data_IF_039854457063
#
_entry.id   IF_039854457063
#
_cell.length_a   1.000
_cell.length_b   1.000
_cell.length_c   1.000
_cell.angle_alpha   90.00
_cell.angle_beta   90.00
_cell.angle_gamma   90.00
#
_symmetry.space_group_name_H-M   'P 1'
#
loop_
_entity.id
_entity.type
_entity.pdbx_description
1 polymer ?
#
# COMPACT_ATOMS: atom_id res chain seq x y z
N UNK A 1 -30.25 -57.37 36.32
CA UNK A 1 -30.73 -56.84 35.25
C UNK A 1 -30.87 -55.44 35.45
N UNK A 2 -29.81 -54.69 34.94
CA UNK A 2 -29.43 -52.77 34.49
C UNK A 2 -28.93 -52.37 33.55
N UNK A 3 -29.76 -52.52 32.35
CA UNK A 3 -29.12 -52.09 31.35
C UNK A 3 -28.52 -50.60 31.77
N UNK A 4 -27.19 -50.26 31.65
CA UNK A 4 -26.77 -48.76 31.98
C UNK A 4 -26.32 -48.30 30.35
N UNK A 5 -26.91 -47.70 30.31
CA UNK A 5 -26.51 -47.09 28.27
C UNK A 5 -25.61 -46.15 28.61
N UNK A 6 -24.33 -46.20 28.08
CA UNK A 6 -23.55 -45.20 27.94
C UNK A 6 -23.54 -44.16 26.78
N UNK A 7 -23.86 -43.22 27.27
CA UNK A 7 -24.32 -42.43 26.08
C UNK A 7 -22.58 -41.82 26.29
N UNK A 8 -22.65 -41.76 25.09
CA UNK A 8 -21.23 -41.21 24.10
C UNK A 8 -21.54 -39.94 23.08
N UNK A 9 -20.76 -38.89 24.43
CA UNK A 9 -21.04 -37.62 24.21
C UNK A 9 -19.59 -37.52 22.86
N UNK A 10 -20.53 -37.07 21.77
CA UNK A 10 -19.11 -37.32 20.73
C UNK A 10 -19.44 -35.48 20.48
N UNK A 11 -18.27 -35.02 21.21
CA UNK A 11 -18.10 -33.32 21.41
C UNK A 11 -17.19 -33.62 19.64
N UNK A 12 -18.16 -33.27 19.18
CA UNK A 12 -18.12 -32.61 17.68
C UNK A 12 -17.29 -31.20 17.25
N UNK A 13 -15.92 -31.29 17.84
CA UNK A 13 -15.28 -29.76 17.43
C UNK A 13 -15.53 -29.29 16.61
N UNK A 14 -16.27 -28.46 16.21
CA UNK A 14 -16.48 -27.90 14.89
C UNK A 14 -15.42 -26.87 14.50
N UNK A 15 -14.22 -27.49 13.86
CA UNK A 15 -13.22 -26.51 13.89
C UNK A 15 -13.40 -25.22 12.31
N UNK A 16 -13.84 -24.59 12.97
CA UNK A 16 -14.48 -23.35 11.91
C UNK A 16 -13.46 -22.97 11.46
N UNK A 17 -12.89 -23.41 10.16
CA UNK A 17 -11.65 -23.22 9.74
C UNK A 17 -12.43 -21.60 8.95
N UNK A 18 -11.91 -20.60 9.71
CA UNK A 18 -12.64 -19.31 8.52
C UNK A 18 -11.67 -18.85 7.69
N UNK A 19 -12.30 -19.41 6.70
CA UNK A 19 -11.78 -19.50 5.26
C UNK A 19 -12.25 -17.78 5.24
N UNK A 20 -11.68 -16.40 5.54
CA UNK A 20 -11.64 -15.62 5.48
C UNK A 20 -11.94 -14.95 4.15
N UNK A 21 -12.69 -14.98 3.16
CA UNK A 21 -12.90 -14.45 2.08
C UNK A 21 -11.52 -13.02 1.79
N UNK A 22 -11.08 -13.35 1.20
CA UNK A 22 -9.89 -11.96 0.89
C UNK A 22 -10.76 -10.95 0.80
N UNK A 23 -10.17 -10.26 1.43
CA UNK A 23 -10.80 -8.56 0.91
C UNK A 23 -10.11 -7.41 0.04
N UNK A 24 -10.88 -7.91 -1.19
CA UNK A 24 -10.84 -7.57 -2.46
C UNK A 24 -11.09 -5.47 -2.51
N UNK A 25 -11.40 -5.01 -1.83
CA UNK A 25 -12.45 -3.68 -2.10
C UNK A 25 -11.93 -3.48 -0.79
N UNK A 26 -10.80 -1.80 -0.29
CA UNK A 26 -10.96 -1.84 0.69
C UNK A 26 -9.80 -0.12 1.04
N UNK A 27 -9.41 -0.03 1.30
CA UNK A 27 -8.08 1.25 1.80
C UNK A 27 -7.06 1.50 3.01
N UNK A 28 -6.02 0.70 2.82
CA UNK A 28 -5.09 0.67 4.07
C UNK A 28 -4.33 2.18 3.93
N UNK A 29 -4.03 2.97 5.28
CA UNK A 29 -3.28 3.66 5.53
C UNK A 29 -2.01 3.41 6.29
N UNK A 30 -1.17 4.40 5.93
CA UNK A 30 0.39 3.78 6.22
C UNK A 30 1.36 4.88 6.95
N UNK A 31 1.67 5.07 8.10
CA UNK A 31 2.57 6.30 8.09
C UNK A 31 4.08 5.43 7.57
N UNK A 32 4.30 6.89 7.25
CA UNK A 32 6.10 6.65 6.80
C UNK A 32 6.72 7.16 7.77
N UNK A 33 7.79 6.42 8.55
CA UNK A 33 9.25 7.00 8.85
C UNK A 33 10.39 6.91 8.25
N UNK A 34 11.44 7.88 8.69
CA UNK A 34 12.98 7.29 8.18
C UNK A 34 13.66 7.61 9.71
N UNK A 35 13.74 6.38 10.05
CA UNK A 35 14.53 6.46 11.38
C UNK A 35 15.68 6.69 12.13
N UNK A 36 16.47 6.92 10.59
CA UNK A 36 17.62 7.28 10.20
C UNK A 36 18.01 8.80 9.84
N UNK A 37 16.94 9.56 9.85
CA UNK A 37 16.92 11.26 9.02
C UNK A 37 15.81 11.53 9.87
N UNK A 38 16.85 12.51 10.97
CA UNK A 38 16.09 13.19 11.93
C UNK A 38 15.23 14.83 11.23
N UNK A 39 16.24 15.07 9.91
CA UNK A 39 15.49 15.98 9.71
C UNK A 39 13.83 15.70 8.83
N UNK A 40 13.70 14.66 7.87
CA UNK A 40 12.49 14.32 7.86
C UNK A 40 11.37 14.04 9.25
N UNK A 41 11.91 13.55 10.17
CA UNK A 41 11.19 13.41 11.39
C UNK A 41 10.41 14.74 12.10
N UNK A 42 11.61 15.95 11.65
CA UNK A 42 11.02 17.04 11.72
C UNK A 42 9.93 17.81 11.36
N UNK A 43 9.86 17.31 9.83
CA UNK A 43 8.59 17.57 8.82
C UNK A 43 7.50 17.42 9.04
N UNK A 44 7.56 16.64 9.93
CA UNK A 44 6.22 16.33 10.42
C UNK A 44 5.38 14.82 10.19
N UNK A 45 4.23 14.35 9.81
CA UNK A 45 3.97 13.23 9.58
C UNK A 45 3.50 12.98 8.05
N UNK A 46 4.14 12.00 7.85
CA UNK A 46 4.00 11.52 6.32
C UNK A 46 3.45 10.53 6.10
N UNK A 47 1.87 10.26 5.44
CA UNK A 47 1.53 9.34 5.33
C UNK A 47 1.02 8.67 3.89
N UNK A 48 1.01 7.42 3.92
CA UNK A 48 0.43 6.77 2.33
C UNK A 48 -0.68 6.28 2.70
N UNK A 49 -1.86 6.33 1.52
CA UNK A 49 -3.07 5.85 1.56
C UNK A 49 -3.31 5.12 0.62
N UNK A 50 -3.53 3.75 0.05
CA UNK A 50 -3.87 2.73 -0.33
C UNK A 50 -4.94 2.66 -0.90
N UNK A 51 -5.94 2.82 -1.78
CA UNK A 51 -7.57 2.45 -1.35
C UNK A 51 -7.70 1.49 -3.22
N UNK A 52 -8.33 0.37 -3.13
CA UNK A 52 -8.51 -0.52 -4.30
C UNK A 52 -9.84 -0.98 -3.97
N UNK A 53 -10.57 -1.53 -5.56
CA UNK A 53 -11.40 -2.24 -5.82
C UNK A 53 -10.89 -3.08 -7.13
N UNK A 54 -12.07 -3.82 -6.88
CA UNK A 54 -11.48 -4.70 -8.48
C UNK A 54 -11.13 -4.64 -9.37
N UNK A 55 -11.37 -2.98 -9.80
CA UNK A 55 -11.20 -2.72 -10.89
C UNK A 55 -10.29 -1.15 -10.86
N UNK A 56 -10.10 -0.42 -10.13
CA UNK A 56 -9.43 0.63 -9.23
C UNK A 56 -8.81 0.34 -8.20
N UNK A 57 -7.65 1.40 -8.71
CA UNK A 57 -6.41 1.46 -7.11
C UNK A 57 -6.08 3.13 -7.48
N UNK A 58 -5.97 3.38 -6.09
CA UNK A 58 -5.73 5.23 -5.94
C UNK A 58 -4.71 4.86 -4.81
N UNK A 59 -3.23 5.71 -4.88
CA UNK A 59 -2.46 5.86 -4.09
C UNK A 59 -2.34 7.34 -3.58
N UNK A 60 -2.57 7.36 -2.65
CA UNK A 60 -1.91 9.03 -2.06
C UNK A 60 -0.92 9.17 -0.90
N UNK A 61 0.05 9.94 -1.35
CA UNK A 61 0.62 10.12 -0.41
C UNK A 61 0.85 11.68 0.09
N UNK A 62 0.80 11.99 1.33
CA UNK A 62 0.70 13.18 2.07
C UNK A 62 1.96 13.52 2.78
N UNK A 63 2.15 14.88 2.52
CA UNK A 63 4.00 14.97 2.77
C UNK A 63 3.69 16.41 3.92
N UNK A 64 4.57 16.43 5.23
CA UNK A 64 4.90 17.64 5.53
C UNK A 64 3.42 18.13 6.06
N UNK A 65 2.92 16.89 6.92
CA UNK A 65 1.43 16.90 7.64
C UNK A 65 0.25 17.72 6.82
N UNK A 66 0.59 17.13 5.11
CA UNK A 66 -0.53 17.68 4.45
C UNK A 66 -0.41 18.75 3.88
N UNK A 67 0.94 19.17 3.78
CA UNK A 67 1.11 20.43 2.81
C UNK A 67 1.52 20.22 1.38
N UNK A 68 1.61 19.23 1.31
CA UNK A 68 2.00 18.71 -0.18
C UNK A 68 1.38 17.01 -0.18
N UNK A 69 0.37 16.97 -1.52
CA UNK A 69 -0.53 15.81 -1.30
C UNK A 69 -0.07 15.27 -3.27
N UNK A 70 0.21 14.32 -3.18
CA UNK A 70 0.74 13.61 -4.68
C UNK A 70 -0.72 12.00 -4.56
N UNK A 71 -1.91 12.34 -5.20
CA UNK A 71 -2.31 11.54 -5.49
C UNK A 71 -2.39 10.63 -7.19
N UNK A 72 -2.39 9.38 -7.25
CA UNK A 72 -2.25 8.56 -8.29
C UNK A 72 -3.49 7.77 -8.54
N UNK A 73 -4.50 7.94 -9.51
CA UNK A 73 -5.41 7.19 -9.62
C UNK A 73 -5.48 6.61 -10.73
N UNK A 74 -5.44 4.84 -10.81
CA UNK A 74 -5.50 4.37 -11.92
C UNK A 74 -7.18 3.87 -11.68
N UNK A 75 -7.88 4.12 -13.20
CA UNK A 75 -9.05 4.11 -12.81
C UNK A 75 -9.71 2.81 -13.63
N UNK A 76 -8.79 1.74 -14.31
CA UNK A 76 -8.54 0.50 -14.99
C UNK A 76 -7.45 -0.02 -14.73
N UNK A 77 -7.09 -0.36 -13.44
CA UNK A 77 -5.49 -1.02 -13.13
C UNK A 77 -5.27 -1.90 -14.39
N UNK A 78 -5.91 -2.60 -15.31
CA UNK A 78 -5.68 -3.15 -16.95
C UNK A 78 -5.01 -1.94 -17.73
N UNK A 79 -5.46 -0.81 -17.74
CA UNK A 79 -5.11 -0.03 -18.60
C UNK A 79 -4.01 1.42 -17.90
N UNK A 80 -3.47 0.93 -18.01
CA UNK A 80 -2.13 1.93 -17.44
C UNK A 80 -2.30 3.67 -18.17
N UNK A 81 -3.26 3.88 -19.67
CA UNK A 81 -3.11 5.17 -19.72
C UNK A 81 -4.43 6.00 -19.30
N UNK A 82 -5.51 4.80 -18.31
CA UNK A 82 -5.95 5.74 -17.19
C UNK A 82 -5.70 6.18 -16.06
N UNK A 83 -4.24 6.38 -15.95
CA UNK A 83 -3.53 6.61 -14.62
C UNK A 83 -3.95 8.41 -14.78
N UNK A 84 -4.34 9.01 -13.52
CA UNK A 84 -4.46 10.47 -13.57
C UNK A 84 -3.40 10.75 -12.19
N UNK A 85 -2.46 11.48 -12.16
CA UNK A 85 -1.91 12.45 -11.88
C UNK A 85 -2.28 13.63 -10.56
N UNK A 86 -2.61 13.45 -9.27
CA UNK A 86 -3.32 15.08 -8.74
C UNK A 86 -1.92 15.43 -8.25
N UNK A 87 -1.85 16.52 -7.51
CA UNK A 87 -0.61 17.45 -6.72
C UNK A 87 -1.27 18.37 -6.07
N UNK A 88 -1.44 18.61 -4.82
CA UNK A 88 -1.75 19.79 -3.95
C UNK A 88 -0.51 19.89 -3.65
N UNK A 89 -0.11 21.52 -3.85
CA UNK A 89 0.50 22.14 -2.93
C UNK A 89 0.38 23.33 -2.24
N UNK A 90 0.59 23.64 -0.87
CA UNK A 90 -0.29 24.64 -0.22
C UNK A 90 -1.68 25.46 -0.75
N UNK A 91 -2.71 24.46 -1.56
CA UNK A 91 -3.81 24.37 -1.94
C UNK A 91 -3.73 24.89 -3.36
N UNK A 92 -2.39 25.02 -4.32
CA UNK A 92 -2.24 25.09 -5.44
C UNK A 92 -2.97 23.37 -6.06
N UNK A 93 -3.42 23.50 -6.71
CA UNK A 93 -4.10 21.75 -7.42
C UNK A 93 -3.77 21.59 -8.59
N UNK A 94 -3.00 20.71 -9.05
CA UNK A 94 -2.61 20.13 -10.71
C UNK A 94 -3.17 18.83 -10.65
N UNK A 95 -3.71 18.77 -11.99
CA UNK A 95 -4.07 17.38 -12.43
C UNK A 95 -2.88 17.32 -13.40
N UNK A 96 -1.82 16.27 -13.96
CA UNK A 96 -0.55 16.29 -14.35
C UNK A 96 -1.27 15.29 -15.31
N UNK A 97 -0.79 15.91 -16.93
CA UNK A 97 -1.18 15.44 -18.11
C UNK A 97 0.37 14.59 -18.64
N UNK A 98 0.12 13.34 -19.34
CA UNK A 98 1.30 13.05 -19.78
C UNK A 98 1.80 12.12 -18.97
N UNK A 99 2.87 11.20 -19.88
CA UNK A 99 3.73 10.10 -19.45
C UNK A 99 4.37 10.54 -17.95
N UNK A 100 3.35 10.66 -17.06
CA UNK A 100 4.79 10.99 -15.61
C UNK A 100 5.65 9.53 -15.39
N UNK A 101 6.69 10.14 -15.87
CA UNK A 101 7.88 9.13 -15.87
C UNK A 101 8.43 10.01 -14.29
N UNK A 102 8.55 9.62 -13.15
CA UNK A 102 9.93 10.46 -12.11
C UNK A 102 9.10 10.97 -10.93
N UNK A 103 7.78 11.46 -11.66
CA UNK A 103 6.55 12.61 -10.30
C UNK A 103 6.06 11.24 -9.79
N UNK A 104 6.08 11.01 -8.59
CA UNK A 104 4.70 10.50 -8.00
C UNK A 104 4.81 8.66 -7.96
N UNK A 105 6.19 8.38 -8.48
CA UNK A 105 6.50 6.30 -8.01
C UNK A 105 6.57 6.75 -6.11
N UNK A 106 4.96 6.40 -5.88
CA UNK A 106 4.59 6.17 -4.54
C UNK A 106 4.99 5.11 -4.14
N UNK A 107 5.39 3.89 -4.89
CA UNK A 107 5.59 2.75 -4.92
C UNK A 107 6.82 2.85 -3.96
N UNK A 108 6.76 3.32 -2.98
CA UNK A 108 8.04 2.26 -1.75
C UNK A 108 8.14 1.12 -1.55
N UNK A 109 7.02 0.26 -2.25
CA UNK A 109 6.92 -1.26 -2.19
C UNK A 109 7.25 -1.43 -3.54
N UNK A 110 7.20 -1.27 -4.20
CA UNK A 110 7.82 -1.43 -5.77
C UNK A 110 8.58 -2.61 -5.49
N UNK A 111 7.64 -3.69 -6.37
CA UNK A 111 8.75 -5.06 -6.97
C UNK A 111 9.19 -4.99 -8.07
N UNK A 112 9.04 -3.68 -9.07
CA UNK A 112 9.65 -4.22 -10.48
C UNK A 112 11.46 -3.84 -10.60
N UNK A 113 12.19 -3.72 -9.02
CA UNK A 113 13.17 -4.48 -9.33
C UNK A 113 13.71 -5.41 -8.68
N UNK A 114 13.04 -6.51 -8.20
CA UNK A 114 12.78 -7.30 -7.42
C UNK A 114 13.61 -9.13 -7.97
N UNK A 115 14.39 -9.43 -7.04
CA UNK A 115 14.95 -10.60 -7.71
C UNK A 115 14.30 -11.81 -7.77
N UNK A 116 14.11 -11.58 -5.91
CA UNK A 116 13.26 -12.92 -5.23
C UNK A 116 12.56 -12.83 -4.06
N UNK A 117 11.90 -13.44 -3.68
CA UNK A 117 10.75 -13.11 -2.17
C UNK A 117 11.44 -14.69 -1.85
N UNK A 118 11.70 -14.23 -0.67
CA UNK A 118 11.51 -15.82 0.48
C UNK A 118 10.64 -15.39 1.73
N UNK A 119 9.77 -16.54 1.85
CA UNK A 119 9.05 -16.71 2.82
C UNK A 119 9.36 -17.04 4.17
N UNK A 120 9.28 -16.36 5.25
CA UNK A 120 9.44 -17.48 6.71
C UNK A 120 8.44 -17.16 7.37
N UNK A 121 7.07 -18.06 7.31
CA UNK A 121 5.74 -17.79 7.65
C UNK A 121 5.48 -18.83 9.26
N UNK A 122 7.19 -19.06 9.96
CA UNK A 122 7.17 -18.93 11.32
C UNK A 122 7.32 -17.45 12.04
N UNK A 123 8.46 -16.54 11.20
CA UNK A 123 7.98 -15.35 11.71
C UNK A 123 6.74 -14.67 11.49
N UNK A 124 5.53 -14.49 13.20
CA UNK A 124 4.69 -13.91 12.32
C UNK A 124 4.39 -12.75 13.50
N UNK A 125 3.83 -11.37 13.08
CA UNK A 125 3.05 -10.79 14.06
C UNK A 125 2.14 -10.26 13.67
N UNK A 126 1.27 -9.51 14.59
CA UNK A 126 -0.03 -8.97 14.37
C UNK A 126 -0.22 -7.61 14.27
N UNK A 127 -0.93 -6.82 12.95
CA UNK A 127 -0.95 -5.75 12.60
C UNK A 127 -2.25 -5.59 12.17
N UNK A 128 -2.73 -4.30 13.08
CA UNK A 128 -4.43 -4.27 12.96
C UNK A 128 -5.70 -5.51 13.37
N UNK A 129 -5.03 -6.36 13.94
CA UNK A 129 -5.66 -7.87 14.04
C UNK A 129 -5.52 -9.18 12.83
N UNK A 130 -4.66 -8.30 12.15
CA UNK A 130 -4.08 -9.01 10.77
C UNK A 130 -3.18 -9.82 11.23
N UNK A 131 -3.34 -11.12 11.22
CA UNK A 131 -2.06 -12.34 11.33
C UNK A 131 -1.21 -12.34 9.77
N UNK A 132 0.51 -11.48 10.45
CA UNK A 132 1.20 -11.22 9.15
C UNK A 132 1.96 -11.92 9.16
N UNK A 133 3.06 -12.41 8.32
CA UNK A 133 4.17 -12.94 8.19
C UNK A 133 5.13 -12.61 7.54
N UNK A 134 6.47 -12.93 7.91
CA UNK A 134 7.60 -12.44 7.00
C UNK A 134 7.73 -12.88 5.31
N UNK A 135 8.26 -11.39 4.70
CA UNK A 135 8.35 -12.08 3.37
C UNK A 135 10.05 -11.41 3.26
N UNK A 136 11.25 -11.53 2.84
CA UNK A 136 12.34 -11.22 2.39
C UNK A 136 12.09 -10.76 0.87
N UNK A 137 12.56 -9.40 0.73
CA UNK A 137 12.03 -9.20 -1.08
C UNK A 137 13.95 -8.72 -1.31
N UNK A 138 14.72 -9.46 -2.09
CA UNK A 138 15.69 -9.30 -2.28
C UNK A 138 15.63 -8.50 -3.60
N UNK A 139 16.23 -7.41 -3.84
CA UNK A 139 16.07 -6.35 -5.13
C UNK A 139 16.99 -6.63 -5.53
N UNK A 140 17.67 -5.72 -7.27
CA UNK A 140 18.69 -6.25 -8.31
C UNK A 140 19.36 -4.92 -7.13
N UNK A 141 20.93 -5.81 -7.37
CA UNK A 141 22.09 -5.02 -6.51
C UNK A 141 21.82 -5.59 -5.10
N UNK A 142 21.55 -6.99 -4.43
CA UNK A 142 21.11 -7.34 -3.34
C UNK A 142 21.02 -6.82 -2.08
N UNK A 143 20.13 -5.86 -2.70
CA UNK A 143 19.61 -5.01 -1.09
C UNK A 143 18.20 -5.71 -0.75
N UNK A 144 18.26 -6.42 0.59
CA UNK A 144 17.19 -6.98 0.75
C UNK A 144 16.22 -5.95 2.12
N UNK A 145 14.91 -6.09 1.22
CA UNK A 145 13.57 -5.50 2.38
C UNK A 145 13.11 -6.39 3.00
N UNK A 146 12.17 -5.89 4.10
CA UNK A 146 11.31 -6.65 4.83
C UNK A 146 9.72 -6.59 5.00
N UNK A 147 9.27 -7.35 4.49
CA UNK A 147 7.80 -6.67 4.43
C UNK A 147 6.98 -8.13 5.25
N UNK A 148 5.85 -7.60 6.14
CA UNK A 148 5.16 -8.43 6.91
C UNK A 148 3.33 -8.55 5.85
N UNK A 149 3.32 -9.42 5.37
CA UNK A 149 2.43 -9.23 4.48
C UNK A 149 1.07 -10.46 5.40
N UNK A 150 -0.40 -10.42 5.06
CA UNK A 150 -1.72 -10.95 5.38
C UNK A 150 -2.04 -11.17 4.12
N UNK A 151 -2.54 -12.84 4.39
CA UNK A 151 -3.02 -13.20 3.06
C UNK A 151 -4.49 -12.69 3.35
N UNK A 152 -5.19 -11.97 4.26
CA UNK A 152 -6.86 -11.29 4.29
C UNK A 152 -6.99 -10.47 3.37
N UNK A 153 -6.20 -10.00 2.68
CA UNK A 153 -6.24 -8.82 2.18
C UNK A 153 -5.67 -9.07 0.10
N UNK A 154 -6.49 -8.90 -0.16
CA UNK A 154 -6.17 -9.19 -1.81
C UNK A 154 -4.82 -8.04 -2.34
N UNK A 155 -3.59 -9.07 -2.65
CA UNK A 155 -2.49 -8.21 -3.44
C UNK A 155 -3.05 -7.07 -4.27
N UNK A 156 -2.36 -6.21 -4.49
CA UNK A 156 -2.74 -5.32 -5.39
C UNK A 156 -1.16 -5.30 -5.77
N UNK A 157 -1.09 -6.14 -6.93
CA UNK A 157 0.25 -5.97 -8.10
C UNK A 157 0.03 -4.79 -9.20
N UNK A 158 1.05 -4.55 -9.20
CA UNK A 158 1.26 -3.41 -10.77
C UNK A 158 1.52 -4.20 -11.94
N UNK A 159 0.94 -3.88 -13.01
CA UNK A 159 1.55 -4.60 -14.35
C UNK A 159 2.94 -4.70 -14.44
N UNK A 160 3.64 -3.80 -14.13
CA UNK A 160 5.01 -3.91 -13.52
C UNK A 160 5.84 -4.82 -13.02
N UNK A 161 5.44 -5.26 -12.08
CA UNK A 161 6.06 -5.96 -11.36
C UNK A 161 6.26 -6.91 -11.95
N UNK A 162 7.47 -7.64 -12.14
CA UNK A 162 8.33 -8.62 -12.19
C UNK A 162 8.05 -9.87 -11.24
N UNK A 163 7.14 -9.69 -10.34
CA UNK A 163 7.12 -10.75 -8.39
C UNK A 163 5.96 -10.40 -8.17
N UNK A 164 5.37 -11.30 -7.56
CA UNK A 164 4.01 -10.93 -6.67
C UNK A 164 4.37 -11.66 -5.36
N UNK A 165 3.83 -10.74 -4.54
CA UNK A 165 3.78 -11.31 -3.01
C UNK A 165 2.54 -12.49 -3.29
N UNK A 166 2.43 -13.46 -2.28
CA UNK A 166 1.34 -13.74 -1.72
C UNK A 166 0.66 -13.61 -0.32
N UNK A 167 0.60 -11.95 -0.04
CA UNK A 167 -0.02 -11.60 0.75
C UNK A 167 0.37 -9.75 0.64
N UNK A 168 -0.82 -9.00 1.23
CA UNK A 168 -0.95 -7.86 1.15
C UNK A 168 -0.07 -7.37 2.28
N UNK A 169 1.03 -6.27 2.02
CA UNK A 169 2.18 -6.07 3.28
C UNK A 169 1.33 -4.71 3.97
N UNK A 170 1.20 -5.09 5.04
CA UNK A 170 1.10 -4.25 6.70
C UNK A 170 2.24 -3.89 6.92
N UNK A 171 3.46 -3.93 6.45
CA UNK A 171 4.81 -3.25 7.47
C UNK A 171 5.38 -3.45 6.24
N UNK A 172 6.17 -2.53 5.76
CA UNK A 172 7.22 -2.32 4.96
C UNK A 172 8.32 -1.93 5.25
N UNK A 173 9.83 -2.62 5.19
CA UNK A 173 10.85 -1.93 5.89
C UNK A 173 11.82 -1.82 4.29
N UNK A 174 12.45 -0.62 3.79
CA UNK A 174 12.96 -0.94 2.79
C UNK A 174 14.28 0.02 3.52
N UNK A 175 15.57 -0.34 2.87
CA UNK A 175 16.82 -0.14 3.04
C UNK A 175 17.09 1.06 1.60
N UNK A 176 17.53 1.80 1.68
CA UNK A 176 18.25 2.47 0.72
C UNK A 176 19.64 3.27 0.85
N UNK A 177 20.40 3.74 0.07
CA UNK A 177 21.41 4.41 0.39
C UNK A 177 20.91 5.89 1.47
N UNK A 178 20.20 6.70 1.09
CA UNK A 178 19.75 7.39 2.04
C UNK A 178 19.01 7.06 3.29
N UNK A 179 19.16 6.03 3.62
CA UNK A 179 18.95 5.24 5.11
C UNK A 179 17.33 4.82 5.08
N UNK A 180 16.73 3.60 6.11
CA UNK A 180 16.04 2.91 5.86
C UNK A 180 14.66 3.57 6.50
N UNK A 181 13.87 3.43 4.98
CA UNK A 181 12.26 3.98 5.00
C UNK A 181 11.52 2.53 5.77
N UNK A 182 10.49 3.31 6.65
CA UNK A 182 9.56 2.23 7.40
C UNK A 182 8.11 2.80 7.15
N UNK A 183 7.24 1.48 6.53
CA UNK A 183 5.53 1.97 6.36
C UNK A 183 5.04 0.94 6.87
N UNK A 184 4.20 1.62 8.10
CA UNK A 184 3.70 0.73 8.86
C UNK A 184 2.07 1.19 8.88
N UNK A 185 1.74 0.52 8.32
CA UNK A 185 0.12 0.62 8.46
C UNK A 185 -0.84 0.81 9.42
N UNK A 186 -1.05 1.66 9.84
CA UNK A 186 -2.12 2.43 10.74
C UNK A 186 -3.84 2.61 10.91
N UNK A 187 -4.35 2.15 9.58
CA UNK A 187 -5.39 1.62 9.37
C UNK A 187 -6.01 0.80 8.34
N UNK A 188 -7.26 0.08 8.12
CA UNK A 188 -7.37 -0.53 6.89
C UNK A 188 -8.59 -0.49 7.34
N UNK A 189 -9.48 -0.26 6.10
CA UNK A 189 -10.98 -0.15 5.70
C UNK A 189 -11.30 -0.82 4.69
N UNK A 190 -12.49 -1.45 5.05
CA UNK A 190 -13.24 -2.37 4.18
C UNK A 190 -14.15 -1.70 3.19
N UNK A 191 -14.57 -0.40 3.09
CA UNK A 191 -15.02 0.18 2.27
C UNK A 191 -14.65 1.02 1.87
N UNK A 192 -13.86 1.65 1.03
CA UNK A 192 -13.39 3.32 0.64
C UNK A 192 -14.52 3.93 -0.15
N UNK A 193 -14.17 4.73 0.16
CA UNK A 193 -16.02 6.25 -0.81
C UNK A 193 -15.30 6.19 -1.66
N UNK A 194 -16.26 5.54 -3.09
CA UNK A 194 -15.83 6.01 -4.72
C UNK A 194 -15.31 6.92 -5.31
N UNK A 195 -15.17 8.41 -4.20
CA UNK A 195 -14.41 9.17 -4.31
C UNK A 195 -13.22 9.06 -4.43
N UNK A 196 -12.48 8.02 -3.98
CA UNK A 196 -11.40 8.03 -3.68
C UNK A 196 -10.77 7.69 -5.67
N UNK A 197 -11.52 7.29 -6.10
CA UNK A 197 -11.04 6.84 -7.39
C UNK A 197 -11.43 7.42 -8.36
N UNK A 198 -11.88 8.72 -7.99
CA UNK A 198 -12.19 10.42 -8.94
C UNK A 198 -11.72 11.60 -8.82
N UNK A 199 -11.11 11.58 -10.00
CA UNK A 199 -10.45 13.57 -9.98
C UNK A 199 -11.57 14.20 -9.55
N UNK A 200 -11.30 15.08 -8.02
CA UNK A 200 -12.17 15.99 -7.64
C UNK A 200 -12.08 17.31 -8.25
N UNK A 201 -13.47 18.26 -8.19
CA UNK A 201 -13.06 19.36 -8.85
C UNK A 201 -11.96 20.30 -8.15
N UNK A 202 -11.78 21.38 -9.12
CA UNK A 202 -10.62 22.47 -8.80
C UNK A 202 -9.66 22.25 -9.65
N UNK A 203 -8.96 20.90 -10.33
CA UNK A 203 -7.77 20.52 -10.34
C UNK A 203 -7.48 21.11 -11.80
N UNK A 204 -6.32 22.80 -12.10
CA UNK A 204 -5.69 22.82 -13.16
C UNK A 204 -5.10 21.48 -13.92
N UNK A 205 -5.60 21.36 -15.15
CA UNK A 205 -4.77 20.63 -16.02
C UNK A 205 -3.31 21.31 -16.21
N UNK A 206 -2.20 20.77 -16.51
CA UNK A 206 -1.08 20.91 -16.64
C UNK A 206 0.28 19.92 -17.53
N UNK A 207 0.78 20.32 -17.88
CA UNK A 207 1.61 18.99 -18.56
C UNK A 207 2.72 18.81 -17.60
N UNK A 208 4.34 18.20 -17.60
CA UNK A 208 4.69 17.93 -16.84
C UNK A 208 5.76 19.40 -16.71
N UNK A 209 5.99 19.32 -18.04
CA UNK A 209 7.25 20.91 -18.44
C UNK A 209 6.55 22.42 -18.04
N UNK A 210 4.90 22.48 -17.76
CA UNK A 210 4.25 23.41 -17.43
C UNK A 210 3.86 23.67 -15.85
N UNK A 211 3.91 22.54 -15.11
CA UNK A 211 4.21 22.38 -13.78
C UNK A 211 5.62 22.47 -13.35
N UNK A 212 6.43 21.95 -13.57
CA UNK A 212 7.98 22.62 -13.48
C UNK A 212 7.98 24.05 -13.50
N UNK A 213 7.43 24.29 -14.24
CA UNK A 213 8.00 26.12 -14.65
C UNK A 213 6.94 26.52 -13.39
N UNK A 214 5.91 25.99 -13.09
CA UNK A 214 5.23 27.11 -12.30
C UNK A 214 5.95 26.53 -10.95
N UNK A 215 6.50 25.18 -10.26
CA UNK A 215 7.57 24.97 -9.59
C UNK A 215 8.60 26.13 -9.15
N UNK A 216 9.44 26.28 -10.68
CA UNK A 216 10.43 26.84 -10.60
C UNK A 216 10.40 28.44 -10.40
N UNK A 217 9.28 28.68 -10.85
CA UNK A 217 8.83 29.79 -9.95
C UNK A 217 8.46 30.41 -8.92
N UNK A 218 9.06 29.45 -7.74
CA UNK A 218 8.24 29.29 -6.64
C UNK A 218 10.07 29.28 -5.89
#
# INVERSE_FOLDING_TARGET
MKNLKKLAFVALAIVSTQFYAQTKTGSVTYEMTMPDNEEMAAMGTNTIKISFDEKSSATQMDMMGGMISVKTISVDKNNPKDTRMLMDMMGKKYEVTGESEGFGNTDVASLKDAESVTYDKKATKEILGYKCYKALVTMNGGTVNTFYITEAIAVQSLPTDKLKLTGFPLEVEVNSEKGKVVLLATAVDKAPSASCFTVPEGYKKVTQEELQQELGGM
#
